data_IF_412966795290
#
_entry.id   IF_412966795290
#
_cell.length_a   1.000
_cell.length_b   1.000
_cell.length_c   1.000
_cell.angle_alpha   90.00
_cell.angle_beta   90.00
_cell.angle_gamma   90.00
#
_symmetry.space_group_name_H-M   'P 1'
#
loop_
_entity.id
_entity.type
_entity.pdbx_description
1 polymer ?
#
# COMPACT_ATOMS: atom_id res chain seq x y z
N UNK A 1 1.43 -84.19 0.30
CA UNK A 1 2.79 -83.79 -0.85
C UNK A 1 3.36 -82.64 -0.38
N UNK A 2 5.00 -83.41 0.02
CA UNK A 2 5.69 -82.43 -0.06
C UNK A 2 6.52 -81.61 -1.19
N UNK A 3 6.74 -80.20 -1.05
CA UNK A 3 7.47 -79.31 -2.13
C UNK A 3 7.93 -78.26 -1.28
N UNK A 4 9.18 -78.31 -0.11
CA UNK A 4 10.61 -77.65 -0.72
C UNK A 4 10.41 -76.70 -1.33
N UNK A 5 11.69 -75.94 -0.61
CA UNK A 5 12.83 -75.13 -0.56
C UNK A 5 11.99 -73.17 -1.80
N UNK A 6 12.48 -72.28 -1.45
CA UNK A 6 13.92 -72.47 -1.75
C UNK A 6 14.72 -70.60 -0.86
N UNK A 7 15.63 -70.25 -0.37
CA UNK A 7 15.99 -69.48 0.22
C UNK A 7 16.64 -68.35 -1.07
N UNK A 8 16.56 -67.49 -0.60
CA UNK A 8 17.22 -66.20 -1.80
C UNK A 8 18.09 -65.54 -0.70
N UNK A 9 18.97 -65.49 -0.44
CA UNK A 9 19.75 -64.22 0.73
C UNK A 9 20.21 -62.87 -0.38
N UNK A 10 20.05 -61.98 -0.12
CA UNK A 10 20.46 -60.72 -0.66
C UNK A 10 20.85 -59.50 0.10
N UNK A 11 21.96 -59.89 1.27
CA UNK A 11 23.02 -58.81 0.14
C UNK A 11 22.78 -57.19 0.80
N UNK A 12 23.40 -56.49 1.62
CA UNK A 12 24.70 -56.18 2.20
C UNK A 12 25.15 -55.32 1.24
N UNK A 13 24.58 -54.36 0.44
CA UNK A 13 24.56 -52.95 0.19
C UNK A 13 24.18 -51.84 0.32
N UNK A 14 23.33 -51.46 1.53
CA UNK A 14 23.38 -49.94 1.66
C UNK A 14 24.13 -49.16 2.94
N UNK A 15 25.35 -50.08 3.19
CA UNK A 15 26.09 -49.47 3.80
C UNK A 15 27.55 -48.08 3.89
N UNK A 16 27.59 -47.96 2.35
CA UNK A 16 28.35 -47.42 2.09
C UNK A 16 28.20 -45.85 1.74
N UNK A 17 26.64 -45.81 1.15
CA UNK A 17 26.76 -44.28 0.73
C UNK A 17 26.15 -43.46 1.85
N UNK A 18 25.98 -43.68 3.22
CA UNK A 18 25.47 -42.73 4.03
C UNK A 18 26.71 -42.05 4.70
N UNK A 19 27.83 -42.60 4.68
CA UNK A 19 29.00 -41.74 5.75
C UNK A 19 29.43 -40.45 4.50
N UNK A 20 29.99 -40.88 3.14
CA UNK A 20 30.36 -40.15 2.44
C UNK A 20 29.76 -38.10 2.08
N UNK A 21 28.54 -38.63 2.69
CA UNK A 21 27.68 -37.26 2.32
C UNK A 21 27.72 -36.25 3.47
N UNK A 22 28.42 -36.10 4.35
CA UNK A 22 28.07 -35.81 6.27
C UNK A 22 30.08 -35.11 5.87
N UNK A 23 30.77 -34.94 5.03
CA UNK A 23 31.79 -34.68 5.23
C UNK A 23 32.00 -33.41 3.81
N UNK A 24 30.95 -33.34 3.15
CA UNK A 24 31.61 -32.04 2.15
C UNK A 24 30.16 -30.80 2.20
N UNK A 25 29.58 -31.02 3.35
CA UNK A 25 28.58 -29.88 3.35
C UNK A 25 29.62 -28.95 4.36
N UNK A 26 30.29 -28.52 4.76
CA UNK A 26 31.65 -27.88 5.42
C UNK A 26 32.11 -26.63 5.24
N UNK A 27 32.29 -26.93 3.84
CA UNK A 27 33.61 -26.11 3.37
C UNK A 27 32.97 -24.72 2.23
N UNK A 28 31.42 -24.83 1.99
CA UNK A 28 30.77 -24.14 1.39
C UNK A 28 30.37 -22.59 2.16
N UNK A 29 30.06 -22.29 3.25
CA UNK A 29 29.59 -21.67 3.54
C UNK A 29 30.20 -20.11 4.58
N UNK A 30 31.20 -20.09 4.00
CA UNK A 30 32.51 -18.80 4.36
C UNK A 30 33.39 -18.20 3.21
N UNK A 31 32.89 -17.97 1.99
CA UNK A 31 32.81 -17.34 0.70
C UNK A 31 31.85 -16.53 0.47
N UNK A 32 30.66 -15.76 1.12
CA UNK A 32 30.44 -14.40 1.17
C UNK A 32 30.60 -13.66 2.43
N UNK A 33 31.74 -13.31 2.04
CA UNK A 33 33.03 -12.69 2.86
C UNK A 33 32.48 -11.43 2.15
N UNK A 34 31.37 -10.42 2.38
CA UNK A 34 31.17 -9.44 1.74
C UNK A 34 32.42 -8.34 1.23
N UNK A 35 32.11 -7.62 0.05
CA UNK A 35 33.25 -6.57 -0.59
C UNK A 35 32.53 -5.36 0.39
N UNK A 36 32.07 -5.26 1.94
CA UNK A 36 31.36 -4.61 2.94
C UNK A 36 32.17 -3.55 2.85
N UNK A 37 33.32 -3.85 2.77
CA UNK A 37 34.78 -2.70 3.61
C UNK A 37 35.41 -2.16 2.47
N UNK A 38 35.39 -2.27 0.68
CA UNK A 38 35.72 -1.59 0.21
C UNK A 38 35.55 -0.20 -0.28
N UNK A 39 36.45 0.73 -0.82
CA UNK A 39 36.48 2.21 -0.49
C UNK A 39 35.71 1.93 -2.65
N UNK A 40 34.51 2.71 -2.49
CA UNK A 40 34.17 2.48 -3.94
C UNK A 40 34.84 2.89 -5.04
N UNK A 41 35.50 4.18 -4.73
CA UNK A 41 36.47 4.91 -5.66
C UNK A 41 37.65 4.48 -5.74
N UNK A 42 38.29 4.13 -4.56
CA UNK A 42 39.81 3.55 -4.92
C UNK A 42 39.86 1.83 -4.71
N UNK A 43 39.23 0.96 -4.70
CA UNK A 43 38.64 0.25 -4.67
C UNK A 43 39.68 -0.77 -3.03
N UNK A 44 40.07 0.29 -2.58
CA UNK A 44 41.28 -0.05 -0.99
C UNK A 44 40.28 -0.56 -0.13
N UNK A 45 40.86 -1.55 0.75
CA UNK A 45 40.14 -1.74 2.03
C UNK A 45 40.57 -0.83 3.13
N UNK A 46 38.70 -0.76 3.67
CA UNK A 46 38.25 0.87 4.39
C UNK A 46 39.38 0.40 5.68
N UNK A 47 39.89 0.91 6.40
CA UNK A 47 40.44 0.61 7.69
C UNK A 47 39.32 0.95 8.48
N UNK A 48 39.23 0.11 9.77
CA UNK A 48 38.60 0.01 11.28
C UNK A 48 38.92 1.26 11.65
N UNK A 49 39.49 2.05 11.72
CA UNK A 49 40.06 2.96 12.83
C UNK A 49 39.16 4.06 12.77
N UNK A 50 37.80 4.35 11.62
CA UNK A 50 37.25 5.59 11.38
C UNK A 50 37.85 6.40 10.46
N UNK A 51 38.92 6.12 9.91
CA UNK A 51 38.70 7.39 8.64
C UNK A 51 38.60 6.40 7.09
N UNK A 52 36.84 6.41 7.90
CA UNK A 52 35.84 6.52 6.66
C UNK A 52 34.55 6.61 6.52
N UNK A 53 34.01 7.57 5.51
CA UNK A 53 32.67 7.79 5.48
C UNK A 53 31.50 7.37 4.88
N UNK A 54 30.04 7.03 5.42
CA UNK A 54 29.09 6.38 4.54
C UNK A 54 28.52 6.99 3.81
N UNK A 55 27.92 7.42 2.69
CA UNK A 55 26.94 8.18 1.87
C UNK A 55 25.54 8.31 2.34
N UNK A 56 24.90 8.93 2.69
CA UNK A 56 23.44 8.88 3.42
C UNK A 56 22.51 8.46 2.25
N UNK A 57 22.88 8.58 1.17
CA UNK A 57 22.24 8.33 -0.33
C UNK A 57 22.45 7.36 -0.80
N UNK A 58 23.67 6.49 -0.39
CA UNK A 58 24.10 5.21 -1.75
C UNK A 58 24.34 4.25 -0.82
N UNK A 59 24.02 4.01 0.69
CA UNK A 59 24.84 3.19 1.44
C UNK A 59 26.21 2.92 1.69
N UNK A 60 27.24 3.77 0.24
CA UNK A 60 28.25 2.73 0.00
C UNK A 60 29.35 3.81 0.38
N UNK A 61 30.38 3.11 1.09
CA UNK A 61 31.10 3.66 2.14
C UNK A 61 32.75 4.22 1.10
N UNK A 62 33.25 5.34 1.38
CA UNK A 62 34.54 5.92 1.24
C UNK A 62 35.67 6.24 1.72
N UNK A 63 36.51 6.00 1.21
CA UNK A 63 37.99 6.48 1.96
C UNK A 63 37.95 8.31 2.05
N UNK A 64 38.36 8.33 3.31
CA UNK A 64 38.21 9.83 3.09
C UNK A 64 39.17 10.93 2.56
N UNK A 65 39.84 10.42 1.81
CA UNK A 65 40.96 11.33 0.49
C UNK A 65 40.02 11.18 -0.48
N UNK A 66 39.19 10.17 -0.55
CA UNK A 66 38.52 9.11 -2.19
C UNK A 66 37.21 10.81 -1.80
N UNK A 67 36.77 10.90 -0.56
CA UNK A 67 35.49 11.68 -0.16
C UNK A 67 35.78 13.10 -0.47
N UNK A 68 36.86 13.56 -0.49
CA UNK A 68 37.39 14.82 -0.58
C UNK A 68 36.85 16.01 0.65
N UNK A 69 36.84 15.38 1.50
CA UNK A 69 36.44 16.36 2.95
C UNK A 69 37.36 16.16 3.59
N UNK A 70 37.53 17.50 4.18
CA UNK A 70 39.53 17.25 4.78
C UNK A 70 38.81 17.04 6.30
N UNK A 71 40.07 16.21 7.02
CA UNK A 71 39.74 15.29 8.42
C UNK A 71 39.07 16.60 9.11
N UNK A 72 39.63 17.88 9.10
CA UNK A 72 38.54 19.08 10.24
C UNK A 72 37.50 18.57 10.09
N UNK A 73 36.69 18.66 8.67
CA UNK A 73 35.10 18.37 8.31
C UNK A 73 34.95 17.68 9.24
N UNK A 74 35.35 16.27 8.95
CA UNK A 74 35.11 14.82 9.15
C UNK A 74 34.82 15.26 11.17
N UNK A 75 35.68 15.81 11.51
CA UNK A 75 35.66 15.74 13.00
C UNK A 75 34.46 16.61 13.80
N UNK A 76 34.01 17.30 12.68
CA UNK A 76 33.39 18.29 12.67
C UNK A 76 31.95 17.18 12.36
N UNK A 77 31.82 16.28 11.46
CA UNK A 77 30.61 15.58 11.33
C UNK A 77 30.21 14.67 12.48
N UNK A 78 31.96 14.25 13.02
CA UNK A 78 31.75 13.08 14.38
C UNK A 78 31.23 13.90 15.69
N UNK A 79 31.06 15.27 15.79
CA UNK A 79 31.02 15.75 17.12
C UNK A 79 29.72 15.41 17.67
N UNK A 80 29.72 15.36 18.65
CA UNK A 80 28.59 15.32 19.56
C UNK A 80 27.15 16.50 19.51
N UNK A 81 28.30 17.79 19.29
CA UNK A 81 27.32 18.77 19.42
C UNK A 81 26.49 18.78 17.80
N UNK A 82 26.73 18.26 17.07
CA UNK A 82 25.79 18.05 15.52
C UNK A 82 25.21 16.91 15.89
N UNK A 83 24.74 16.29 16.85
CA UNK A 83 23.45 15.45 16.58
C UNK A 83 23.39 14.53 15.93
N UNK A 84 23.97 13.87 14.65
CA UNK A 84 23.91 13.70 13.68
C UNK A 84 23.00 14.14 12.73
N UNK A 85 23.23 15.91 13.20
CA UNK A 85 22.70 16.43 12.03
C UNK A 85 23.25 16.78 10.59
N UNK A 86 24.50 16.47 10.88
CA UNK A 86 25.66 16.72 9.34
C UNK A 86 25.24 15.42 8.37
N UNK A 87 24.73 15.49 7.23
CA UNK A 87 24.88 14.57 6.56
C UNK A 87 25.65 14.64 5.68
N UNK A 88 26.53 13.54 5.09
CA UNK A 88 27.50 13.76 4.15
C UNK A 88 26.84 12.52 2.77
N UNK A 89 27.27 12.94 1.72
CA UNK A 89 26.66 12.90 0.21
C UNK A 89 27.82 13.02 -0.65
N UNK A 90 28.21 11.61 -1.59
CA UNK A 90 29.58 11.08 -2.38
C UNK A 90 29.02 12.12 -3.40
N UNK A 91 30.13 12.45 -4.37
CA UNK A 91 29.81 13.37 -5.52
C UNK A 91 29.00 13.16 -6.58
N UNK A 92 28.81 11.92 -7.05
CA UNK A 92 27.76 10.77 -7.66
C UNK A 92 26.65 11.53 -7.47
N UNK A 93 26.20 11.25 -5.98
CA UNK A 93 25.30 11.54 -4.93
C UNK A 93 24.60 12.98 -5.03
N UNK A 94 25.39 13.35 -4.44
CA UNK A 94 25.99 15.49 -4.84
C UNK A 94 25.10 15.95 -6.37
N UNK A 95 25.48 15.30 -7.85
CA UNK A 95 24.89 16.04 -9.13
C UNK A 95 23.24 15.21 -8.79
N UNK A 96 23.21 13.88 -8.48
CA UNK A 96 21.97 13.56 -8.29
C UNK A 96 20.75 14.25 -7.79
N UNK A 97 21.14 14.99 -6.46
CA UNK A 97 20.64 15.97 -5.54
C UNK A 97 19.59 16.93 -6.43
N UNK A 98 20.20 17.79 -7.01
CA UNK A 98 19.11 19.36 -7.50
C UNK A 98 17.72 18.08 -7.79
N UNK A 99 17.68 17.11 -8.32
CA UNK A 99 16.54 16.37 -8.63
C UNK A 99 15.79 16.12 -7.19
N UNK A 100 16.57 15.43 -6.29
CA UNK A 100 16.01 14.38 -4.98
C UNK A 100 15.97 15.82 -4.40
N UNK A 101 16.70 17.17 -3.96
CA UNK A 101 16.32 18.11 -2.90
C UNK A 101 14.54 18.63 -3.37
N UNK A 102 13.89 18.83 -4.44
CA UNK A 102 12.90 19.15 -5.00
C UNK A 102 11.90 18.01 -4.87
N UNK A 103 11.95 16.81 -4.80
CA UNK A 103 11.40 15.68 -4.41
C UNK A 103 11.17 15.55 -2.83
N UNK A 104 12.43 15.64 -2.06
CA UNK A 104 12.16 15.90 -0.10
C UNK A 104 11.71 17.44 -0.40
N UNK A 105 11.69 18.49 -0.68
CA UNK A 105 10.67 19.52 -0.68
C UNK A 105 9.37 19.03 -0.63
N UNK A 106 8.73 18.17 -1.76
CA UNK A 106 8.09 18.01 -2.14
C UNK A 106 6.63 16.82 -1.03
N UNK A 107 8.44 15.62 -0.60
CA UNK A 107 8.15 14.79 0.53
C UNK A 107 7.52 15.44 1.91
N UNK A 108 8.55 16.66 1.96
CA UNK A 108 8.00 17.20 3.19
C UNK A 108 6.38 17.99 3.43
N UNK A 109 6.73 18.87 2.27
CA UNK A 109 5.05 19.48 1.99
C UNK A 109 4.09 18.31 1.95
N UNK A 110 3.81 17.13 1.29
CA UNK A 110 2.99 16.17 1.59
C UNK A 110 2.80 16.01 2.98
N UNK A 111 3.64 15.63 3.97
CA UNK A 111 4.15 15.15 5.19
C UNK A 111 3.37 16.37 6.27
N UNK A 112 3.56 17.89 5.73
CA UNK A 112 2.55 18.60 6.49
C UNK A 112 1.38 18.62 6.47
N UNK A 113 1.26 18.23 4.68
CA UNK A 113 -0.22 18.27 4.24
C UNK A 113 -0.91 16.69 5.56
N UNK A 114 -0.69 15.89 5.35
CA UNK A 114 -0.69 14.74 5.83
C UNK A 114 -1.64 14.75 7.51
N UNK A 115 0.07 15.67 8.51
CA UNK A 115 -0.35 16.06 9.76
C UNK A 115 -1.86 17.44 9.91
N UNK A 116 -1.40 18.01 8.80
CA UNK A 116 -2.58 18.71 8.80
C UNK A 116 -4.34 18.29 8.73
N UNK A 117 -4.20 16.89 7.71
CA UNK A 117 -5.71 16.22 7.53
C UNK A 117 -6.00 15.27 9.05
N UNK A 118 -4.99 14.50 9.31
CA UNK A 118 -5.10 14.07 10.52
C UNK A 118 -5.44 14.45 11.64
N UNK A 119 -5.48 15.95 12.02
CA UNK A 119 -6.08 17.04 13.07
C UNK A 119 -7.32 17.27 12.60
N UNK A 120 -7.78 17.83 11.11
CA UNK A 120 -9.00 17.86 10.74
C UNK A 120 -9.94 16.23 11.08
N UNK A 121 -9.59 15.36 10.40
CA UNK A 121 -10.50 13.80 10.95
C UNK A 121 -10.55 13.47 12.42
N UNK A 122 -9.63 14.01 12.95
CA UNK A 122 -9.70 14.21 14.68
C UNK A 122 -10.56 14.90 15.28
N UNK A 123 -10.91 16.01 14.38
CA UNK A 123 -11.54 17.17 14.76
C UNK A 123 -13.13 16.93 14.48
N UNK A 124 -13.34 16.13 13.19
CA UNK A 124 -14.39 16.08 12.40
C UNK A 124 -15.38 14.76 13.62
N UNK A 125 -14.15 12.92 13.78
CA UNK A 125 -14.65 12.41 14.51
C UNK A 125 -15.24 13.07 16.00
N UNK A 126 -14.58 14.25 16.58
CA UNK A 126 -14.87 14.85 17.62
C UNK A 126 -16.65 15.24 17.81
N UNK A 127 -16.32 15.58 16.49
CA UNK A 127 -17.44 16.54 16.38
C UNK A 127 -19.09 15.68 16.23
N UNK A 128 -18.82 14.55 15.49
CA UNK A 128 -19.26 13.43 15.38
C UNK A 128 -19.85 12.62 16.88
N UNK A 129 -19.16 12.61 17.47
CA UNK A 129 -19.39 11.74 19.25
C UNK A 129 -20.18 13.35 19.74
N UNK A 130 -20.30 14.60 19.36
CA UNK A 130 -21.01 15.18 20.12
C UNK A 130 -22.57 15.57 19.57
N UNK A 131 -22.27 15.30 18.23
CA UNK A 131 -23.76 15.37 17.78
C UNK A 131 -24.78 14.26 18.20
N UNK A 132 -23.83 13.63 18.78
CA UNK A 132 -25.06 12.28 19.35
C UNK A 132 -26.13 11.50 18.65
N UNK A 133 -26.52 10.24 19.26
CA UNK A 133 -27.70 9.64 18.94
C UNK A 133 -28.94 9.81 18.50
N UNK A 134 -29.11 11.46 18.44
CA UNK A 134 -30.41 11.53 18.51
C UNK A 134 -30.95 12.61 17.09
N UNK A 135 -29.30 12.60 15.93
CA UNK A 135 -29.91 12.09 15.13
C UNK A 135 -29.57 11.60 13.73
N UNK A 136 -29.66 10.17 14.28
CA UNK A 136 -29.84 8.98 13.38
C UNK A 136 -31.51 9.16 12.95
N UNK A 137 -32.83 9.22 13.97
CA UNK A 137 -34.06 8.93 13.70
C UNK A 137 -34.84 9.90 12.61
N UNK A 138 -34.45 11.06 12.42
CA UNK A 138 -34.91 11.62 11.41
C UNK A 138 -34.71 11.55 10.09
N UNK A 139 -33.55 11.06 9.68
CA UNK A 139 -33.02 11.20 8.47
C UNK A 139 -33.38 9.94 7.39
N UNK A 140 -33.53 8.66 8.18
CA UNK A 140 -34.09 7.31 7.99
C UNK A 140 -35.47 7.75 7.28
N UNK A 141 -36.00 8.37 7.99
CA UNK A 141 -37.40 8.57 7.39
C UNK A 141 -37.91 9.44 6.10
N UNK A 142 -36.85 11.12 6.06
CA UNK A 142 -37.24 11.45 4.83
C UNK A 142 -36.27 10.89 4.20
N UNK A 143 -35.27 9.97 4.04
CA UNK A 143 -34.92 9.12 2.83
C UNK A 143 -36.17 7.87 2.08
N UNK A 144 -36.57 7.54 3.00
CA UNK A 144 -37.42 6.47 2.71
C UNK A 144 -38.33 7.18 1.69
N UNK A 145 -38.79 8.38 2.52
CA UNK A 145 -40.19 8.96 1.67
C UNK A 145 -39.76 9.84 0.48
N UNK A 146 -38.67 10.14 0.24
CA UNK A 146 -37.71 10.16 -1.12
C UNK A 146 -38.10 9.55 -2.55
N UNK A 147 -37.66 7.73 -1.47
CA UNK A 147 -37.82 6.75 -2.51
C UNK A 147 -38.98 6.34 -2.92
N UNK A 148 -40.02 6.59 -1.82
CA UNK A 148 -41.54 6.45 -2.35
C UNK A 148 -42.45 7.59 -3.36
N UNK A 149 -41.45 8.50 -3.36
CA UNK A 149 -41.88 9.81 -3.88
C UNK A 149 -41.54 9.42 -5.51
N UNK A 150 -40.73 9.03 -5.53
CA UNK A 150 -39.86 8.96 -6.84
C UNK A 150 -40.15 7.84 -7.61
N UNK A 151 -40.84 6.61 -6.82
CA UNK A 151 -40.98 5.42 -7.25
C UNK A 151 -42.58 5.81 -8.08
N UNK A 152 -43.21 6.59 -6.98
CA UNK A 152 -44.89 6.89 -7.40
C UNK A 152 -44.31 7.60 -9.13
N UNK A 153 -43.39 8.86 -9.16
CA UNK A 153 -43.09 9.49 -10.52
C UNK A 153 -43.19 8.66 -11.09
N UNK A 154 -42.55 8.04 -11.10
CA UNK A 154 -41.78 6.91 -12.26
C UNK A 154 -42.86 5.74 -12.87
N UNK A 155 -44.02 5.32 -11.67
CA UNK A 155 -45.11 4.80 -12.18
C UNK A 155 -46.06 5.32 -13.33
N UNK A 156 -46.09 6.84 -12.72
CA UNK A 156 -47.07 7.86 -13.61
C UNK A 156 -46.46 8.01 -14.39
N UNK A 157 -45.14 8.16 -15.05
CA UNK A 157 -44.69 8.56 -16.32
C UNK A 157 -45.06 7.69 -17.53
N UNK A 158 -45.93 6.10 -17.34
CA UNK A 158 -46.71 5.78 -18.33
C UNK A 158 -48.02 5.70 -18.71
N UNK A 159 -48.59 7.02 -17.49
CA UNK A 159 -49.74 7.16 -17.46
C UNK A 159 -50.23 8.24 -18.73
N UNK A 160 -51.01 7.84 -19.95
CA UNK A 160 -51.69 8.73 -20.44
C UNK A 160 -52.35 9.93 -20.04
N UNK A 161 -52.72 10.81 -20.30
CA UNK A 161 -53.14 11.71 -19.62
C UNK A 161 -53.96 12.79 -20.93
N UNK A 162 -55.37 11.75 -21.48
CA UNK A 162 -55.94 12.06 -22.43
C UNK A 162 -56.87 13.64 -22.07
N UNK A 163 -56.25 14.61 -22.65
CA UNK A 163 -57.22 16.11 -22.38
C UNK A 163 -58.49 16.34 -23.24
N UNK A 164 -59.60 16.75 -23.12
CA UNK A 164 -60.35 16.39 -23.70
C UNK A 164 -61.40 15.43 -24.26
N UNK A 165 -60.86 14.47 -23.41
CA UNK A 165 -61.76 13.58 -23.56
C UNK A 165 -63.26 13.89 -23.05
N UNK A 166 -64.55 13.69 -23.76
CA UNK A 166 -65.75 14.65 -23.16
C UNK A 166 -66.36 13.23 -22.17
N UNK A 167 -66.97 14.22 -21.09
CA UNK A 167 -67.06 13.25 -20.20
C UNK A 167 -68.64 12.50 -20.23
N UNK A 168 -68.62 11.18 -19.99
CA UNK A 168 -70.00 10.43 -20.24
C UNK A 168 -71.02 11.08 -19.42
N UNK A 169 -71.87 11.14 -19.81
CA UNK A 169 -73.06 12.08 -19.13
C UNK A 169 -73.90 10.72 -18.37
N UNK A 170 -73.67 10.07 -18.85
CA UNK A 170 -74.18 8.31 -18.07
C UNK A 170 -73.68 8.43 -16.36
N UNK A 171 -75.16 8.33 -15.00
CA UNK A 171 -75.35 8.20 -13.97
C UNK A 171 -74.46 6.66 -13.51
N UNK A 172 -74.84 5.96 -13.90
CA UNK A 172 -74.66 4.19 -13.56
C UNK A 172 -73.02 4.18 -14.14
N UNK A 173 -72.72 3.58 -12.82
CA UNK A 173 -71.14 2.78 -13.34
C UNK A 173 -70.97 1.64 -14.31
N UNK A 174 -71.83 1.07 -14.30
CA UNK A 174 -71.95 -0.55 -15.35
C UNK A 174 -72.13 0.45 -16.69
N UNK A 175 -72.70 1.24 -16.87
CA UNK A 175 -73.48 1.98 -18.62
C UNK A 175 -71.93 2.95 -18.72
N UNK A 176 -70.87 3.47 -17.68
CA UNK A 176 -70.37 4.22 -17.86
C UNK A 176 -68.86 3.54 -18.45
N UNK A 177 -68.63 2.09 -18.30
CA UNK A 177 -67.47 1.24 -18.20
C UNK A 177 -68.16 0.39 -19.95
N UNK A 178 -69.34 0.33 -20.55
CA UNK A 178 -69.54 -0.42 -21.45
C UNK A 178 -69.53 1.21 -22.01
N UNK A 179 -69.51 2.45 -22.41
CA UNK A 179 -69.91 3.45 -23.25
C UNK A 179 -68.11 3.16 -23.45
N UNK A 180 -67.23 3.22 -22.39
CA UNK A 180 -65.67 3.38 -22.72
C UNK A 180 -65.06 2.21 -23.95
N UNK A 181 -65.33 1.63 -23.44
CA UNK A 181 -65.44 0.04 -24.38
C UNK A 181 -65.54 0.22 -26.23
N UNK A 182 -66.82 1.04 -26.59
CA UNK A 182 -67.51 1.45 -27.48
C UNK A 182 -66.62 2.45 -28.17
N UNK A 183 -65.84 3.30 -27.62
CA UNK A 183 -65.11 4.14 -27.93
C UNK A 183 -63.75 3.98 -28.45
N UNK A 184 -63.32 2.63 -28.40
CA UNK A 184 -62.08 2.32 -28.87
C UNK A 184 -62.06 1.57 -29.70
N UNK A 185 -63.16 1.09 -30.32
CA UNK A 185 -63.08 -0.25 -31.25
C UNK A 185 -63.18 1.01 -33.18
#
# INVERSE_FOLDING_TARGET
>A
MDGKNTQKSSSSIDHIHSQKSKQLSALDHDYNVRNENLCVDCKDLLPYDGNSIQCELSDSWYCLPCSGITHTFYQELLSEENNGNCIWYCNGCKKAIPGVRKVLNMVSLIKNSQDTMMVRIEKIESQLINIGPNTQLNTEFELDHAILDMKEREKRKNYVIIYNLPESNVESAEERKSHDDVVLK
#
